data_IF_575626583756
#
_entry.id   IF_575626583756
#
_cell.length_a   1.000
_cell.length_b   1.000
_cell.length_c   1.000
_cell.angle_alpha   90.00
_cell.angle_beta   90.00
_cell.angle_gamma   90.00
#
_symmetry.space_group_name_H-M   'P 1'
#
loop_
_entity.id
_entity.type
_entity.pdbx_description
1 polymer ?
#
# COMPACT_ATOMS: atom_id res chain seq x y z
N UNK A 1 -34.91 -14.99 2.80
CA UNK A 1 -33.51 -15.23 3.00
C UNK A 1 -32.34 -13.89 3.76
N UNK A 2 -31.80 -15.14 4.63
CA UNK A 2 -30.39 -13.68 5.05
C UNK A 2 -29.79 -13.72 3.93
N UNK A 3 -29.20 -12.64 3.73
CA UNK A 3 -27.55 -12.26 3.27
C UNK A 3 -26.07 -12.59 4.08
N UNK A 4 -25.34 -12.88 3.41
CA UNK A 4 -24.24 -12.99 4.11
C UNK A 4 -23.64 -11.51 4.66
N UNK A 5 -23.00 -11.90 5.53
CA UNK A 5 -22.83 -10.50 6.56
C UNK A 5 -21.23 -11.07 7.02
N UNK A 6 -19.79 -10.61 6.39
CA UNK A 6 -18.74 -11.42 7.40
C UNK A 6 -18.81 -10.58 8.95
N UNK A 7 -18.51 -11.40 9.85
CA UNK A 7 -17.99 -10.78 10.98
C UNK A 7 -17.21 -9.97 11.46
N UNK A 8 -16.14 -10.11 10.71
CA UNK A 8 -15.47 -8.95 10.83
C UNK A 8 -14.68 -8.25 9.78
N UNK A 9 -16.09 -7.49 8.78
CA UNK A 9 -16.19 -6.71 8.20
C UNK A 9 -15.74 -5.23 8.51
N UNK A 10 -15.88 -5.02 9.83
CA UNK A 10 -15.44 -2.82 10.43
C UNK A 10 -13.67 -3.54 10.66
N UNK A 11 -13.42 -4.21 10.89
CA UNK A 11 -11.42 -5.00 11.15
C UNK A 11 -11.23 -4.97 9.52
N UNK A 12 -11.63 -5.25 8.88
CA UNK A 12 -11.14 -5.51 7.32
C UNK A 12 -10.97 -4.07 6.62
N UNK A 13 -12.22 -3.35 7.30
CA UNK A 13 -12.13 -2.01 6.49
C UNK A 13 -10.97 -1.11 6.99
N UNK A 14 -10.71 -1.25 8.20
CA UNK A 14 -9.36 -0.53 9.46
C UNK A 14 -8.51 -1.12 8.78
N UNK A 15 -8.09 -2.44 8.42
CA UNK A 15 -7.22 -2.65 7.65
C UNK A 15 -6.86 -2.35 6.41
N UNK A 16 -7.72 -1.80 5.39
CA UNK A 16 -7.78 -1.42 4.27
C UNK A 16 -7.25 -0.37 4.40
N UNK A 17 -8.06 0.61 5.24
CA UNK A 17 -7.39 2.01 5.73
C UNK A 17 -6.59 2.15 6.19
N UNK A 18 -5.32 1.56 6.81
CA UNK A 18 -4.22 1.73 7.46
C UNK A 18 -3.46 1.22 6.14
N UNK A 19 -3.68 0.22 5.27
CA UNK A 19 -2.79 -0.23 3.75
C UNK A 19 -2.80 1.09 2.91
N UNK A 20 -4.30 1.84 3.04
CA UNK A 20 -4.05 3.41 2.28
C UNK A 20 -3.35 3.99 3.16
N UNK A 21 -2.95 4.51 3.97
CA UNK A 21 -2.12 5.19 4.76
C UNK A 21 -0.76 4.82 4.55
N UNK A 22 0.05 3.71 4.64
CA UNK A 22 0.78 3.28 4.32
C UNK A 22 1.36 3.49 2.78
N UNK A 23 0.75 3.19 1.76
CA UNK A 23 0.77 3.99 0.62
C UNK A 23 1.13 5.19 0.46
N UNK A 24 0.11 5.62 1.01
CA UNK A 24 0.15 7.36 1.07
C UNK A 24 1.56 7.60 1.65
N UNK A 25 2.15 7.21 2.55
CA UNK A 25 3.77 7.41 3.48
C UNK A 25 4.50 7.06 2.33
N UNK A 26 4.22 6.22 1.83
CA UNK A 26 5.40 5.42 0.85
C UNK A 26 5.80 6.30 -0.22
N UNK A 27 4.48 7.40 -0.68
CA UNK A 27 4.53 8.02 -2.07
C UNK A 27 5.51 9.47 -1.41
N UNK A 28 4.79 9.67 -0.53
CA UNK A 28 5.54 10.26 0.42
C UNK A 28 7.02 11.04 0.94
N UNK A 29 7.39 9.62 1.37
CA UNK A 29 8.83 9.56 1.46
C UNK A 29 9.65 8.99 0.10
N UNK A 30 9.44 8.95 -0.95
CA UNK A 30 9.98 9.09 -2.14
C UNK A 30 9.95 9.58 -2.96
N UNK A 31 8.74 10.46 -2.58
CA UNK A 31 8.80 11.89 -3.51
C UNK A 31 10.40 12.78 -2.59
N UNK A 32 10.02 12.77 -1.28
CA UNK A 32 11.54 13.65 -0.40
C UNK A 32 12.57 12.71 -0.66
N UNK A 33 12.77 11.50 -1.22
CA UNK A 33 14.01 11.15 -1.73
C UNK A 33 14.59 11.27 -2.70
N UNK A 34 13.31 11.54 -3.87
CA UNK A 34 13.87 11.91 -4.98
C UNK A 34 13.87 14.02 -4.87
N UNK A 35 13.48 14.76 -4.33
CA UNK A 35 13.55 15.98 -3.96
C UNK A 35 14.96 15.97 -3.50
N UNK A 36 15.77 15.15 -2.82
CA UNK A 36 17.12 15.22 -2.00
C UNK A 36 18.18 15.05 -2.93
N UNK A 37 17.98 13.95 -3.96
CA UNK A 37 18.58 13.57 -4.80
C UNK A 37 18.76 14.68 -5.92
N UNK A 38 17.62 15.31 -6.17
CA UNK A 38 17.65 17.23 -7.03
C UNK A 38 18.60 17.85 -6.53
N UNK A 39 18.68 17.63 -5.09
CA UNK A 39 19.26 18.98 -4.34
C UNK A 39 20.93 18.55 -4.92
N UNK A 40 21.27 17.17 -4.63
CA UNK A 40 22.49 16.27 -4.77
C UNK A 40 23.00 17.14 -6.15
N UNK A 41 22.33 16.28 -7.24
CA UNK A 41 22.62 16.62 -8.32
C UNK A 41 22.73 18.46 -8.57
N UNK A 42 21.57 19.28 -8.26
CA UNK A 42 22.46 20.74 -8.17
C UNK A 42 23.67 21.04 -7.57
N UNK A 43 24.03 21.04 -6.17
CA UNK A 43 25.06 20.95 -5.84
C UNK A 43 25.85 20.57 -6.97
N UNK A 44 26.28 19.01 -7.14
CA UNK A 44 27.30 18.89 -8.27
C UNK A 44 27.32 19.68 -9.54
N UNK A 45 26.57 20.05 -9.93
CA UNK A 45 26.42 21.07 -11.09
C UNK A 45 27.44 21.78 -10.93
N UNK A 46 26.96 22.65 -9.38
CA UNK A 46 27.48 24.06 -8.88
C UNK A 46 29.43 23.69 -8.82
N UNK A 47 29.39 22.79 -8.05
CA UNK A 47 31.12 22.27 -8.20
C UNK A 47 31.55 22.05 -9.60
N UNK A 48 31.04 21.61 -10.38
CA UNK A 48 31.82 21.71 -12.26
C UNK A 48 31.77 22.94 -12.65
N UNK A 49 30.79 23.74 -12.41
CA UNK A 49 30.29 24.66 -12.88
C UNK A 49 31.45 25.59 -11.85
N UNK A 50 31.77 25.82 -10.84
CA UNK A 50 32.87 26.74 -10.53
C UNK A 50 34.50 25.60 -10.90
N UNK A 51 34.58 24.72 -11.45
CA UNK A 51 35.44 24.36 -11.70
C UNK A 51 35.72 24.27 -13.42
N UNK A 52 34.92 25.24 -14.12
CA UNK A 52 35.39 25.34 -15.35
C UNK A 52 36.81 26.14 -15.72
N UNK A 53 37.21 25.27 -16.58
CA UNK A 53 38.55 26.32 -16.86
C UNK A 53 38.52 27.65 -17.27
N UNK A 54 37.41 28.00 -18.09
CA UNK A 54 37.34 29.10 -18.98
C UNK A 54 36.72 30.51 -17.76
N UNK A 55 36.71 29.85 -16.80
CA UNK A 55 36.11 31.45 -15.72
C UNK A 55 37.71 31.35 -15.03
N UNK A 56 38.73 30.50 -15.07
CA UNK A 56 39.62 30.88 -14.69
C UNK A 56 41.26 31.51 -15.45
N UNK A 57 40.53 31.31 -16.96
CA UNK A 57 40.97 32.16 -17.64
C UNK A 57 40.51 33.60 -18.04
N UNK A 58 39.25 34.39 -17.57
CA UNK A 58 38.68 35.40 -17.36
C UNK A 58 39.01 36.33 -16.09
N UNK A 59 39.11 35.18 -14.86
CA UNK A 59 39.60 35.47 -13.75
C UNK A 59 40.73 35.34 -13.21
N UNK A 60 42.14 35.83 -12.88
CA UNK A 60 43.60 35.65 -12.99
C UNK A 60 44.29 36.50 -11.72
N UNK A 61 43.25 37.00 -10.95
CA UNK A 61 43.59 37.16 -9.44
C UNK A 61 43.64 36.00 -8.92
N UNK A 62 45.06 36.68 -7.39
CA UNK A 62 45.47 35.43 -6.49
C UNK A 62 43.79 35.43 -5.38
N UNK A 63 43.28 36.60 -5.30
CA UNK A 63 42.05 36.89 -4.69
C UNK A 63 40.74 35.92 -4.91
N UNK A 64 40.90 35.84 -6.11
CA UNK A 64 40.08 35.23 -6.91
C UNK A 64 39.74 33.79 -6.74
N UNK A 65 41.22 33.26 -6.64
CA UNK A 65 41.52 31.60 -6.32
C UNK A 65 41.35 31.58 -4.73
N UNK A 66 41.66 32.24 -3.95
CA UNK A 66 41.00 32.29 -2.57
C UNK A 66 39.83 32.54 -2.39
N UNK A 67 39.17 33.25 -3.37
CA UNK A 67 37.57 33.12 -2.56
C UNK A 67 37.18 32.11 -3.16
N UNK A 68 37.65 31.27 -4.82
CA UNK A 68 37.04 30.30 -5.18
C UNK A 68 37.34 29.10 -4.41
N UNK A 69 38.22 29.14 -3.90
CA UNK A 69 38.64 27.93 -3.05
C UNK A 69 37.61 27.19 -1.87
N UNK A 70 37.43 28.60 -1.15
CA UNK A 70 36.42 28.18 0.33
C UNK A 70 34.93 28.44 0.10
N UNK A 71 34.66 28.85 -1.47
CA UNK A 71 33.51 28.22 -2.05
C UNK A 71 33.21 26.94 -2.57
N UNK A 72 34.33 26.67 -3.20
CA UNK A 72 34.89 24.58 -3.40
C UNK A 72 34.60 24.22 -2.79
N UNK A 73 35.03 24.55 -0.92
CA UNK A 73 34.77 24.31 0.65
C UNK A 73 33.89 24.07 0.47
N UNK A 74 32.74 24.50 0.50
CA UNK A 74 31.62 25.10 1.42
C UNK A 74 30.70 24.37 0.59
N UNK A 75 30.55 24.04 -0.83
CA UNK A 75 30.26 23.21 -1.87
C UNK A 75 30.09 22.23 -1.37
N UNK A 76 32.04 21.31 -1.34
CA UNK A 76 31.82 20.02 -0.83
C UNK A 76 31.27 19.34 0.99
N UNK A 77 30.70 20.75 1.50
CA UNK A 77 30.63 20.32 3.16
C UNK A 77 29.03 20.33 3.30
N UNK A 78 28.38 21.14 1.72
CA UNK A 78 27.08 20.99 1.86
C UNK A 78 26.53 19.73 0.86
N UNK A 79 27.50 19.15 0.07
CA UNK A 79 27.34 17.75 -0.54
C UNK A 79 27.87 16.84 0.40
N UNK A 80 28.38 16.63 1.31
CA UNK A 80 28.65 15.45 2.25
C UNK A 80 27.10 15.70 3.03
N UNK A 81 26.67 16.81 3.23
CA UNK A 81 25.31 16.84 4.54
C UNK A 81 24.00 16.53 3.43
N UNK A 82 24.22 17.20 2.24
CA UNK A 82 23.32 16.26 1.42
C UNK A 82 22.95 14.96 0.97
N UNK A 83 24.44 14.42 0.80
CA UNK A 83 24.38 12.70 1.08
C UNK A 83 23.80 12.30 2.44
N UNK A 84 24.05 12.84 3.68
CA UNK A 84 23.67 12.56 4.86
C UNK A 84 22.39 12.44 4.64
N UNK A 85 21.35 13.40 4.20
CA UNK A 85 20.07 13.47 4.18
C UNK A 85 19.13 12.44 3.17
N UNK A 86 19.90 12.16 1.79
CA UNK A 86 20.06 11.35 1.49
C UNK A 86 19.68 9.58 2.03
N UNK A 87 20.62 9.62 2.67
CA UNK A 87 20.60 8.31 3.30
C UNK A 87 19.25 8.10 4.50
N UNK A 88 18.79 9.52 5.06
CA UNK A 88 17.88 9.41 5.82
C UNK A 88 16.84 9.38 5.20
N UNK A 89 16.67 9.88 4.21
CA UNK A 89 15.23 9.36 3.07
C UNK A 89 15.16 8.05 2.17
N UNK A 90 16.32 7.57 2.44
CA UNK A 90 16.21 6.07 1.44
C UNK A 90 16.13 5.22 3.11
N UNK A 91 16.26 5.64 4.19
CA UNK A 91 15.65 4.70 5.53
C UNK A 91 14.37 4.88 5.75
N UNK A 92 13.93 6.37 5.66
CA UNK A 92 12.76 6.28 5.85
C UNK A 92 11.93 5.77 4.59
N UNK A 93 12.05 5.81 3.66
CA UNK A 93 11.42 5.13 2.24
C UNK A 93 11.47 3.49 2.60
N UNK A 94 12.74 2.59 2.83
CA UNK A 94 12.37 1.46 3.31
C UNK A 94 11.97 1.15 4.89
N UNK A 95 11.85 1.65 5.84
CA UNK A 95 10.75 1.75 6.42
C UNK A 95 8.86 1.72 6.08
N UNK A 96 9.08 2.73 5.52
CA UNK A 96 7.45 2.92 4.95
C UNK A 96 7.12 1.39 4.15
N UNK A 97 8.11 1.05 3.14
CA UNK A 97 8.02 -0.10 2.31
C UNK A 97 7.56 -1.25 3.01
N UNK A 98 8.30 -1.74 4.00
CA UNK A 98 8.14 -2.49 5.25
C UNK A 98 6.79 -2.41 5.80
N UNK A 99 6.28 -1.33 6.66
CA UNK A 99 5.17 -0.95 7.13
C UNK A 99 3.61 -1.33 6.34
N UNK A 100 4.19 -1.15 4.47
CA UNK A 100 3.18 -1.50 3.31
C UNK A 100 2.72 -2.73 3.18
N UNK A 101 4.10 -3.53 3.85
CA UNK A 101 3.83 -4.93 3.34
C UNK A 101 3.24 -5.59 3.91
N UNK A 102 3.66 -5.05 5.88
CA UNK A 102 3.00 -5.89 6.72
C UNK A 102 1.26 -5.73 6.45
N UNK A 103 0.64 -4.13 6.38
CA UNK A 103 -0.60 -3.68 5.89
C UNK A 103 -1.10 -4.73 4.70
N UNK A 104 -0.35 -5.13 4.05
CA UNK A 104 -1.06 -5.46 2.73
C UNK A 104 -1.35 -7.23 3.17
N UNK A 105 -0.19 -7.49 4.05
CA UNK A 105 -0.21 -9.45 4.62
C UNK A 105 -1.57 -9.15 5.48
N UNK A 106 -1.95 -8.58 6.29
CA UNK A 106 -3.08 -8.49 7.23
C UNK A 106 -4.30 -8.12 5.99
N UNK A 107 -4.61 -7.49 5.39
CA UNK A 107 -5.29 -7.37 4.40
C UNK A 107 -5.63 -8.76 3.76
N UNK A 108 -4.71 -8.90 3.13
CA UNK A 108 -4.67 -10.80 2.46
C UNK A 108 -5.17 -11.76 3.54
N UNK A 109 -4.59 -11.50 4.69
CA UNK A 109 -5.07 -12.84 5.77
C UNK A 109 -6.98 -12.44 6.20
N UNK A 110 -7.39 -11.36 5.77
CA UNK A 110 -8.67 -11.29 6.50
C UNK A 110 -9.50 -11.46 5.17
N UNK A 111 -9.22 -10.86 4.46
CA UNK A 111 -9.90 -11.41 2.85
C UNK A 111 -9.79 -12.80 2.43
N UNK A 112 -8.80 -13.88 2.86
CA UNK A 112 -8.98 -15.20 3.15
C UNK A 112 -9.94 -15.84 3.58
N UNK A 113 -10.05 -15.13 4.88
CA UNK A 113 -11.07 -15.42 6.28
C UNK A 113 -12.34 -15.24 6.09
N UNK A 114 -12.40 -13.81 4.85
CA UNK A 114 -13.74 -13.42 4.53
C UNK A 114 -14.32 -14.49 3.21
N UNK A 115 -13.59 -15.06 2.60
CA UNK A 115 -13.61 -15.96 1.37
C UNK A 115 -14.04 -17.23 2.02
N UNK A 116 -13.20 -17.62 3.42
CA UNK A 116 -14.06 -18.77 3.52
C UNK A 116 -15.38 -18.66 4.54
N UNK A 117 -15.44 -17.54 5.52
CA UNK A 117 -17.08 -17.66 5.82
C UNK A 117 -17.59 -17.16 4.85
N UNK A 118 -17.58 -17.01 3.88
CA UNK A 118 -18.83 -17.20 2.80
C UNK A 118 -18.74 -18.55 2.11
N UNK A 119 -17.91 -19.33 2.02
CA UNK A 119 -18.02 -20.78 0.96
C UNK A 119 -18.64 -21.52 2.29
N UNK A 120 -18.61 -21.38 3.66
CA UNK A 120 -19.25 -21.66 4.53
C UNK A 120 -20.58 -21.62 4.72
N UNK A 121 -20.91 -20.35 4.58
CA UNK A 121 -22.21 -19.93 4.56
C UNK A 121 -23.00 -20.28 3.54
N UNK A 122 -22.43 -20.17 2.20
CA UNK A 122 -22.96 -20.86 0.73
C UNK A 122 -23.46 -22.08 1.35
N UNK A 123 -22.92 -22.78 1.81
CA UNK A 123 -23.08 -24.39 1.56
C UNK A 123 -23.72 -24.86 2.90
N UNK A 124 -23.76 -24.06 3.99
CA UNK A 124 -25.50 -23.73 4.85
C UNK A 124 -26.27 -23.24 4.15
N UNK A 125 -26.21 -22.75 3.59
CA UNK A 125 -27.48 -21.75 2.88
C UNK A 125 -28.24 -22.89 1.86
N UNK A 126 -27.64 -23.40 1.11
CA UNK A 126 -27.61 -24.75 -0.14
C UNK A 126 -28.09 -25.93 0.82
N UNK A 127 -27.58 -26.25 1.85
CA UNK A 127 -28.58 -27.22 2.52
C UNK A 127 -29.79 -26.77 3.27
N UNK A 128 -29.96 -25.58 3.79
CA UNK A 128 -31.12 -24.91 4.24
C UNK A 128 -32.55 -25.34 2.86
N UNK A 129 -32.20 -24.58 1.82
CA UNK A 129 -32.82 -24.63 1.01
C UNK A 129 -33.23 -25.94 0.77
N UNK A 130 -32.34 -27.15 0.33
CA UNK A 130 -32.44 -28.31 0.21
C UNK A 130 -33.65 -28.96 1.39
N UNK A 131 -33.22 -28.53 2.33
CA UNK A 131 -34.14 -29.11 3.52
C UNK A 131 -35.46 -28.26 3.16
N UNK A 132 -35.79 -27.41 3.19
CA UNK A 132 -37.18 -26.59 2.91
C UNK A 132 -37.38 -27.12 1.82
N UNK A 133 -36.98 -27.54 -0.10
CA UNK A 133 -37.68 -28.35 -1.08
C UNK A 133 -38.33 -29.48 -0.41
N UNK A 134 -37.19 -30.34 0.75
CA UNK A 134 -37.61 -31.71 0.74
C UNK A 134 -39.07 -31.83 1.70
N UNK A 135 -39.09 -31.15 2.25
CA UNK A 135 -39.88 -30.84 3.37
C UNK A 135 -41.28 -30.41 2.61
N UNK A 136 -40.99 -29.53 1.98
CA UNK A 136 -42.19 -28.93 0.71
C UNK A 136 -42.77 -30.51 -0.03
N UNK A 137 -41.58 -30.92 -0.59
CA UNK A 137 -42.35 -32.03 -1.55
C UNK A 137 -43.29 -33.41 -0.53
N UNK A 138 -42.31 -33.28 0.52
CA UNK A 138 -42.64 -34.40 1.53
C UNK A 138 -44.43 -34.00 1.51
N UNK A 139 -44.66 -32.62 2.21
CA UNK A 139 -45.85 -31.96 2.29
C UNK A 139 -46.97 -32.73 1.16
N UNK A 140 -46.56 -32.43 0.11
CA UNK A 140 -47.45 -32.11 -0.77
C UNK A 140 -47.64 -33.49 -1.27
N UNK A 141 -46.67 -34.57 -1.33
CA UNK A 141 -46.57 -35.92 -1.27
C UNK A 141 -47.99 -36.71 -0.39
N UNK A 142 -47.74 -36.51 1.06
CA UNK A 142 -48.52 -36.62 1.77
C UNK A 142 -50.03 -36.19 1.60
N UNK A 143 -50.23 -34.75 1.24
CA UNK A 143 -51.45 -34.52 0.53
C UNK A 143 -52.30 -35.21 -0.32
N UNK A 144 -51.36 -35.67 -1.41
CA UNK A 144 -51.88 -35.95 -2.27
C UNK A 144 -52.37 -37.27 -2.16
N UNK A 145 -51.74 -38.29 -0.80
CA UNK A 145 -52.01 -39.80 -0.72
C UNK A 145 -53.18 -39.38 -0.11
N UNK A 146 -53.50 -38.65 0.84
CA UNK A 146 -54.61 -38.31 1.85
C UNK A 146 -55.42 -37.80 0.68
N UNK A 147 -55.45 -37.11 -0.13
CA UNK A 147 -56.60 -36.67 -0.80
C UNK A 147 -57.22 -38.27 -1.64
N UNK A 148 -56.23 -38.82 -2.69
CA UNK A 148 -56.67 -40.31 -3.37
C UNK A 148 -57.01 -41.01 -2.17
N UNK A 149 -57.00 -41.19 -1.28
CA UNK A 149 -57.63 -42.19 0.16
C UNK A 149 -59.23 -41.33 0.21
N UNK A 150 -58.82 -40.17 -0.10
CA UNK A 150 -60.34 -39.82 0.19
C UNK A 150 -61.38 -39.95 -0.88
N UNK A 151 -61.18 -40.58 -1.68
CA UNK A 151 -61.76 -40.86 -3.22
C UNK A 151 -61.89 -42.09 -3.50
N UNK A 152 -61.75 -43.08 -2.60
CA UNK A 152 -61.76 -44.56 -2.84
C UNK A 152 -62.60 -45.10 -1.54
N UNK A 153 -63.63 -44.36 -0.64
CA UNK A 153 -64.64 -45.16 -0.01
C UNK A 153 -66.22 -43.96 -0.43
#
# INVERSE_FOLDING_TARGET
>A
MKKFTFSMMSILNVNLTRKEVAEMELAAARALLAAEEMQLSKIEMLIVDTMEPEKMLKNNSGAYFIQREKYLRMLNDKKKNQVYRIRQAEAKTQSCAERLKDAMVEVKRMEKAREIEHTEWDLEFRREEQKLNDEMGCQRASRRMLEQMAFTN
#
